data_IF_162195027801
#
_entry.id   IF_162195027801
#
_cell.length_a   1.000
_cell.length_b   1.000
_cell.length_c   1.000
_cell.angle_alpha   90.00
_cell.angle_beta   90.00
_cell.angle_gamma   90.00
#
_symmetry.space_group_name_H-M   'P 1'
#
loop_
_entity.id
_entity.type
_entity.pdbx_description
1 polymer ?
#
# COMPACT_ATOMS: atom_id res chain seq x y z
N UNK A 1 10.24 31.65 35.06
CA UNK A 1 10.05 31.83 33.21
C UNK A 1 9.33 30.44 33.06
N UNK A 2 7.80 30.72 32.53
CA UNK A 2 7.10 29.74 32.92
C UNK A 2 6.96 29.82 31.30
N UNK A 3 6.77 27.68 30.78
CA UNK A 3 6.48 28.03 29.63
C UNK A 3 5.01 27.70 29.31
N UNK A 4 4.53 28.69 28.28
CA UNK A 4 3.07 28.89 27.61
C UNK A 4 2.69 27.13 27.40
N UNK A 5 1.58 27.02 27.81
CA UNK A 5 0.96 25.88 26.64
C UNK A 5 0.79 25.91 25.49
N UNK A 6 1.29 25.37 24.61
CA UNK A 6 1.34 24.83 22.96
C UNK A 6 -0.65 24.52 22.94
N UNK A 7 -1.10 25.74 22.08
CA UNK A 7 -2.54 25.78 22.03
C UNK A 7 -3.26 24.66 21.18
N UNK A 8 -3.87 23.73 21.66
CA UNK A 8 -4.36 22.26 21.01
C UNK A 8 -4.94 22.87 19.47
N UNK A 9 -5.18 23.94 18.99
CA UNK A 9 -5.41 24.17 17.44
C UNK A 9 -4.23 24.36 16.62
N UNK A 10 -2.93 24.05 16.69
CA UNK A 10 -2.03 23.92 15.94
C UNK A 10 -1.75 22.24 15.43
N UNK A 11 -2.02 21.44 16.29
CA UNK A 11 -1.59 20.36 16.69
C UNK A 11 -2.76 19.71 15.74
N UNK A 12 -3.62 20.29 15.98
CA UNK A 12 -4.90 19.41 14.68
C UNK A 12 -4.80 19.64 13.49
N UNK A 13 -4.60 20.81 12.75
CA UNK A 13 -3.92 20.97 11.44
C UNK A 13 -3.11 20.47 10.93
N UNK A 14 -1.87 20.05 11.67
CA UNK A 14 -1.31 19.04 11.44
C UNK A 14 -0.90 17.88 11.15
N UNK A 15 -1.97 17.24 11.87
CA UNK A 15 -2.89 16.01 11.44
C UNK A 15 -3.53 15.23 10.53
N UNK A 16 -4.55 16.79 10.09
CA UNK A 16 -5.02 16.59 8.67
C UNK A 16 -4.05 16.74 7.82
N UNK A 17 -3.11 17.85 7.49
CA UNK A 17 -2.51 17.74 6.37
C UNK A 17 -1.30 16.24 6.26
N UNK A 18 -1.32 15.72 7.79
CA UNK A 18 -0.80 14.79 7.46
C UNK A 18 -1.54 13.27 6.63
N UNK A 19 -2.43 13.43 7.17
CA UNK A 19 -3.67 12.21 6.52
C UNK A 19 -3.89 12.76 4.84
N UNK A 20 -4.22 14.07 4.81
CA UNK A 20 -4.11 14.13 3.29
C UNK A 20 -3.12 13.79 2.70
N UNK A 21 -2.14 13.97 3.16
CA UNK A 21 -0.58 13.97 2.03
C UNK A 21 -0.76 12.37 2.08
N UNK A 22 -0.86 11.52 3.00
CA UNK A 22 -0.79 9.91 3.22
C UNK A 22 -1.94 9.44 2.06
N UNK A 23 -3.44 10.25 2.26
CA UNK A 23 -4.13 9.58 0.81
C UNK A 23 -4.06 10.01 -0.61
N UNK A 24 -3.32 11.00 -0.26
CA UNK A 24 -2.85 11.20 -2.07
C UNK A 24 -1.59 10.85 -2.30
N UNK A 25 -0.67 10.31 -1.60
CA UNK A 25 0.65 9.57 -1.87
C UNK A 25 0.26 8.17 -2.15
N UNK A 26 -1.00 7.46 -1.55
CA UNK A 26 -1.78 5.98 -1.62
C UNK A 26 -2.01 6.41 -2.87
N UNK A 27 -3.36 7.29 -2.90
CA UNK A 27 -3.92 7.06 -4.16
C UNK A 27 -3.49 7.40 -5.67
N UNK A 28 -2.17 8.02 -5.22
CA UNK A 28 -1.49 8.24 -6.48
C UNK A 28 -0.23 6.96 -6.78
N UNK A 29 0.18 6.45 -5.73
CA UNK A 29 0.77 5.19 -6.14
C UNK A 29 -0.55 3.88 -6.97
N UNK A 30 -1.72 3.43 -6.08
CA UNK A 30 -2.80 3.32 -6.45
C UNK A 30 -2.42 3.17 -8.30
N UNK A 31 -2.98 4.77 -8.65
CA UNK A 31 -3.01 5.11 -10.09
C UNK A 31 -2.16 4.58 -10.68
N UNK A 32 -0.61 5.08 -10.20
CA UNK A 32 0.56 4.56 -10.79
C UNK A 32 0.71 3.47 -10.95
N UNK A 33 0.89 2.42 -10.58
CA UNK A 33 0.44 0.69 -10.15
C UNK A 33 -0.11 0.76 -11.45
N UNK A 34 -1.81 1.14 -11.46
CA UNK A 34 -2.58 0.44 -12.64
C UNK A 34 -2.34 1.14 -13.98
N UNK A 35 -2.29 2.53 -13.80
CA UNK A 35 -1.54 2.91 -15.02
C UNK A 35 -0.23 2.33 -15.44
N UNK A 36 0.91 1.78 -14.84
CA UNK A 36 2.04 1.16 -15.76
C UNK A 36 2.20 -0.04 -15.68
N UNK A 37 1.05 -0.65 -15.19
CA UNK A 37 0.68 -2.49 -15.57
C UNK A 37 -0.84 -2.31 -16.62
N UNK A 38 -1.19 -1.34 -17.08
CA UNK A 38 -1.79 -1.28 -18.52
C UNK A 38 -0.99 -0.83 -19.68
N UNK A 39 -0.21 0.08 -19.83
CA UNK A 39 0.85 0.69 -20.52
C UNK A 39 2.36 0.25 -21.03
N UNK A 40 2.82 -0.02 -19.75
CA UNK A 40 4.27 -0.80 -19.78
C UNK A 40 4.22 -2.11 -20.07
N UNK A 41 5.00 -2.87 -20.60
CA UNK A 41 5.37 -4.28 -21.01
C UNK A 41 5.62 -4.59 -19.71
N UNK A 42 5.71 -6.33 -19.27
CA UNK A 42 5.94 -6.88 -18.24
C UNK A 42 7.09 -7.30 -18.23
N UNK A 43 8.16 -6.80 -17.41
CA UNK A 43 9.79 -6.91 -17.13
C UNK A 43 9.66 -8.92 -17.07
N UNK A 44 10.93 -9.35 -17.35
CA UNK A 44 11.58 -10.69 -17.34
C UNK A 44 12.42 -10.12 -16.13
N UNK A 45 12.47 -10.99 -15.35
CA UNK A 45 13.52 -10.67 -14.28
C UNK A 45 13.84 -12.26 -13.54
N UNK A 46 14.72 -12.88 -13.85
CA UNK A 46 15.41 -13.95 -13.33
C UNK A 46 14.07 -15.17 -14.05
N UNK A 47 13.67 -15.25 -15.12
CA UNK A 47 13.07 -16.19 -15.66
C UNK A 47 11.34 -15.96 -14.92
N UNK A 48 10.72 -14.66 -14.53
CA UNK A 48 9.70 -14.59 -13.58
C UNK A 48 9.15 -13.72 -14.34
N UNK A 49 7.61 -13.54 -14.66
CA UNK A 49 6.87 -12.48 -15.54
C UNK A 49 6.60 -11.74 -14.23
N UNK A 50 7.37 -9.94 -14.44
CA UNK A 50 6.99 -8.90 -13.32
C UNK A 50 5.93 -7.97 -14.27
N UNK A 51 4.78 -7.56 -14.12
CA UNK A 51 3.89 -6.73 -14.20
C UNK A 51 4.63 -5.61 -14.02
N UNK A 52 4.87 -4.58 -15.06
CA UNK A 52 5.43 -3.32 -14.93
C UNK A 52 4.84 -2.57 -13.34
N UNK A 53 3.94 -2.87 -13.54
CA UNK A 53 2.91 -1.90 -12.05
C UNK A 53 3.71 -2.57 -10.74
N UNK A 54 3.82 -3.46 -10.75
CA UNK A 54 4.60 -4.39 -9.45
C UNK A 54 5.21 -3.55 -8.17
N UNK A 55 5.93 -2.68 -8.68
CA UNK A 55 7.03 -1.99 -7.64
C UNK A 55 5.98 -0.62 -7.28
N UNK A 56 5.45 -0.12 -8.07
CA UNK A 56 3.94 1.12 -7.30
C UNK A 56 3.41 0.16 -6.56
N UNK A 57 3.05 -1.49 -6.69
CA UNK A 57 1.77 -1.90 -6.32
C UNK A 57 2.18 -2.55 -4.74
N UNK A 58 3.52 -2.31 -4.83
CA UNK A 58 4.56 -2.93 -3.79
C UNK A 58 4.47 -1.72 -2.40
N UNK A 59 4.88 -0.84 -3.41
CA UNK A 59 4.70 0.72 -2.50
C UNK A 59 3.61 1.06 -1.82
N UNK A 60 2.41 0.88 -2.49
CA UNK A 60 1.13 0.77 -2.31
C UNK A 60 0.69 0.17 -0.69
N UNK A 61 1.15 -0.91 -0.44
CA UNK A 61 1.47 -1.84 0.36
C UNK A 61 1.79 -1.01 1.90
N UNK A 62 3.13 -0.86 1.49
CA UNK A 62 3.81 0.39 2.72
C UNK A 62 2.89 1.48 3.34
N UNK A 63 1.99 2.32 2.29
CA UNK A 63 1.72 3.46 2.27
C UNK A 63 0.43 3.31 2.60
N UNK A 64 -0.64 1.80 2.59
CA UNK A 64 -1.66 1.19 2.88
C UNK A 64 -1.78 1.33 4.64
N UNK A 65 -0.64 1.18 4.85
CA UNK A 65 -0.44 0.47 6.41
C UNK A 65 -0.23 2.07 7.48
N UNK A 66 0.67 3.06 6.65
CA UNK A 66 0.21 4.52 7.01
C UNK A 66 -1.05 4.99 6.85
N UNK A 67 -1.59 5.01 6.15
CA UNK A 67 -2.89 5.41 5.90
C UNK A 67 -3.92 4.34 6.75
N UNK A 68 -4.16 3.24 6.83
CA UNK A 68 -4.55 2.79 8.35
C UNK A 68 -4.21 3.59 9.68
N UNK A 69 -2.81 3.59 10.18
CA UNK A 69 -2.30 4.18 10.95
C UNK A 69 -3.10 5.63 10.90
N UNK A 70 -3.32 6.50 10.39
CA UNK A 70 -3.41 7.87 10.25
C UNK A 70 -5.19 8.08 9.84
N UNK A 71 -5.72 7.17 9.62
CA UNK A 71 -7.36 7.55 8.98
C UNK A 71 -7.94 5.75 9.49
N UNK A 72 -7.61 5.16 9.66
CA UNK A 72 -8.61 3.64 10.08
C UNK A 72 -8.66 3.18 8.60
N UNK A 73 -9.79 1.70 9.33
CA UNK A 73 -9.75 1.14 8.31
C UNK A 73 -10.85 1.58 7.54
N UNK A 74 -11.95 2.79 7.70
CA UNK A 74 -12.88 4.12 6.65
C UNK A 74 -11.74 4.39 5.91
N UNK A 75 -10.65 5.04 6.41
CA UNK A 75 -10.43 5.99 5.57
C UNK A 75 -9.99 5.39 4.63
N UNK A 76 -9.05 4.15 4.56
CA UNK A 76 -8.53 2.91 3.55
C UNK A 76 -9.19 2.94 2.41
N UNK A 77 -10.82 2.14 3.14
CA UNK A 77 -11.67 1.76 2.02
C UNK A 77 -12.37 3.29 1.04
N UNK A 78 -12.18 4.27 1.92
CA UNK A 78 -12.41 5.54 0.65
C UNK A 78 -11.20 5.31 0.15
N UNK A 79 -10.04 5.95 0.25
CA UNK A 79 -9.05 6.09 -0.68
C UNK A 79 -8.76 4.61 -1.60
N UNK A 80 -9.32 3.04 -1.59
CA UNK A 80 -9.14 2.37 -2.80
C UNK A 80 -10.80 2.87 -3.59
N UNK A 81 -11.79 2.90 -3.32
CA UNK A 81 -12.69 3.29 -3.43
C UNK A 81 -12.21 4.46 -4.69
N UNK A 82 -11.39 5.61 -4.74
CA UNK A 82 -10.68 7.11 -4.87
C UNK A 82 -10.00 6.38 -6.34
N UNK A 83 -8.94 5.58 -5.43
CA UNK A 83 -8.08 5.28 -6.32
C UNK A 83 -8.36 4.19 -7.46
N UNK A 84 -9.65 3.79 -7.32
CA UNK A 84 -10.15 2.28 -8.32
C UNK A 84 -11.15 3.79 -9.15
N UNK A 85 -11.68 4.62 -9.19
CA UNK A 85 -12.57 5.47 -9.55
C UNK A 85 -11.96 6.05 -10.64
N UNK A 86 -10.27 6.69 -10.02
CA UNK A 86 -9.01 7.09 -11.01
C UNK A 86 -8.38 6.47 -11.80
N UNK A 87 -8.42 5.02 -11.62
CA UNK A 87 -8.14 4.18 -12.45
C UNK A 87 -8.64 3.61 -13.57
N UNK A 88 -9.55 3.91 -12.96
CA UNK A 88 -10.90 3.37 -14.34
C UNK A 88 -10.96 4.23 -15.39
N UNK A 89 -10.67 5.64 -15.21
CA UNK A 89 -10.40 7.12 -16.01
C UNK A 89 -8.99 6.78 -16.61
N UNK A 90 -8.04 6.65 -16.24
CA UNK A 90 -6.68 6.22 -16.46
C UNK A 90 -5.91 5.38 -16.71
N UNK A 91 -6.88 3.60 -16.47
CA UNK A 91 -5.83 2.75 -16.85
C UNK A 91 -7.18 1.90 -17.87
N UNK A 92 -7.04 0.94 -17.38
CA UNK A 92 -8.04 -0.36 -18.26
C UNK A 92 -9.81 -0.72 -17.61
N UNK A 93 -10.71 -0.55 -17.76
CA UNK A 93 -11.82 -0.74 -17.00
C UNK A 93 -11.22 -2.06 -16.20
N UNK A 94 -10.74 -2.75 -16.89
CA UNK A 94 -10.34 -4.46 -16.15
C UNK A 94 -9.55 -4.49 -15.40
N UNK A 95 -8.18 -3.82 -15.46
CA UNK A 95 -7.54 -3.10 -14.31
C UNK A 95 -8.10 -2.96 -13.05
N UNK A 96 -8.53 -1.79 -12.87
CA UNK A 96 -9.00 -1.00 -12.41
C UNK A 96 -10.14 -1.71 -11.33
N UNK A 97 -10.82 -2.60 -12.06
CA UNK A 97 -11.97 -3.70 -11.08
C UNK A 97 -11.07 -4.99 -10.75
N UNK A 98 -9.93 -5.29 -11.36
CA UNK A 98 -9.06 -6.77 -10.41
C UNK A 98 -8.64 -5.74 -9.28
N UNK A 99 -8.02 -4.30 -9.20
CA UNK A 99 -7.48 -3.98 -8.30
C UNK A 99 -8.69 -3.84 -6.97
N UNK A 100 -9.70 -3.10 -7.36
CA UNK A 100 -10.72 -2.95 -6.39
C UNK A 100 -10.83 -4.07 -5.75
N UNK A 101 -11.05 -5.12 -6.03
CA UNK A 101 -11.35 -6.59 -5.96
C UNK A 101 -10.90 -7.38 -5.14
N UNK A 102 -9.48 -7.32 -5.54
CA UNK A 102 -7.60 -7.94 -4.84
C UNK A 102 -7.99 -7.09 -3.23
N UNK A 103 -7.59 -5.75 -3.94
CA UNK A 103 -7.81 -4.52 -2.25
C UNK A 103 -8.42 -4.86 -1.10
N UNK A 104 -9.43 -4.95 -1.84
CA UNK A 104 -10.89 -5.24 -0.69
C UNK A 104 -10.83 -6.32 -0.04
N UNK A 105 -10.58 -7.42 -0.91
CA UNK A 105 -11.04 -8.80 -0.43
C UNK A 105 -8.95 -9.18 0.13
N UNK A 106 -8.31 -8.33 -0.13
CA UNK A 106 -6.99 -8.50 0.87
C UNK A 106 -6.81 -7.92 2.12
N UNK A 107 -7.54 -6.42 2.15
CA UNK A 107 -7.74 -6.06 3.61
C UNK A 107 -8.61 -7.08 4.42
N UNK A 108 -10.02 -6.72 3.66
CA UNK A 108 -10.24 -8.07 4.94
C UNK A 108 -9.68 -9.44 5.32
N UNK A 109 -8.72 -10.10 4.62
CA UNK A 109 -7.99 -11.12 4.71
C UNK A 109 -6.92 -10.44 5.96
N UNK A 110 -6.35 -9.46 5.65
CA UNK A 110 -5.46 -8.79 6.85
C UNK A 110 -6.12 -8.35 8.25
N UNK A 111 -7.10 -7.81 7.89
CA UNK A 111 -7.62 -7.63 9.04
C UNK A 111 -8.19 -8.83 9.96
N UNK A 112 -8.58 -9.53 9.47
CA UNK A 112 -9.15 -11.03 9.72
C UNK A 112 -7.84 -11.67 10.49
N UNK A 113 -6.86 -12.02 9.89
CA UNK A 113 -5.71 -12.44 10.46
C UNK A 113 -4.77 -11.56 11.33
N UNK A 114 -4.60 -10.70 11.37
CA UNK A 114 -3.59 -9.47 12.18
C UNK A 114 -4.89 -9.58 13.53
N UNK A 115 -5.85 -9.69 13.23
CA UNK A 115 -7.12 -9.85 14.59
C UNK A 115 -6.47 -11.05 15.50
N UNK A 116 -6.40 -12.23 14.56
CA UNK A 116 -5.86 -13.37 15.44
C UNK A 116 -4.81 -13.76 15.93
N UNK A 117 -3.77 -13.05 15.15
CA UNK A 117 -2.70 -12.92 15.66
C UNK A 117 -1.98 -12.09 16.66
N UNK A 118 -2.43 -11.29 16.78
CA UNK A 118 -2.59 -9.45 17.76
C UNK A 118 -2.17 -10.46 19.26
N UNK A 119 -2.88 -11.23 19.66
CA UNK A 119 -3.16 -11.30 20.88
C UNK A 119 -1.60 -12.32 21.54
N UNK A 120 -0.55 -12.82 20.45
CA UNK A 120 0.53 -13.50 20.85
C UNK A 120 1.47 -12.67 20.44
N UNK A 121 1.56 -12.00 19.63
CA UNK A 121 2.59 -10.70 18.86
C UNK A 121 2.51 -9.91 18.20
N UNK A 122 2.67 -8.67 18.61
CA UNK A 122 2.14 -6.98 17.49
C UNK A 122 3.02 -7.59 16.38
N UNK A 123 3.98 -7.58 16.44
CA UNK A 123 5.06 -7.48 15.48
C UNK A 123 4.70 -8.78 14.27
N UNK A 124 4.78 -9.96 14.89
CA UNK A 124 4.14 -11.30 13.92
C UNK A 124 2.67 -11.13 13.42
N UNK A 125 1.58 -10.36 14.11
CA UNK A 125 0.66 -9.79 13.64
C UNK A 125 0.65 -9.13 12.14
N UNK A 126 1.59 -7.64 12.34
CA UNK A 126 1.69 -6.92 11.28
C UNK A 126 2.81 -8.13 9.82
N UNK A 127 4.21 -8.59 10.48
CA UNK A 127 4.40 -9.61 9.38
C UNK A 127 3.34 -10.39 8.76
N UNK A 128 2.71 -11.17 9.68
CA UNK A 128 2.13 -12.27 9.11
C UNK A 128 0.36 -11.94 8.23
N UNK A 129 -0.02 -10.74 8.86
CA UNK A 129 -0.77 -9.98 7.92
C UNK A 129 -0.41 -9.42 6.72
N UNK A 130 0.85 -8.79 6.74
CA UNK A 130 1.24 -8.41 5.32
C UNK A 130 1.47 -9.01 4.38
N UNK A 131 2.25 -10.49 4.89
CA UNK A 131 2.74 -11.91 3.91
C UNK A 131 1.39 -12.02 3.48
N UNK A 132 0.20 -12.25 4.08
CA UNK A 132 -0.98 -12.91 3.61
C UNK A 132 -1.91 -11.85 2.63
N UNK A 133 -1.98 -10.66 3.02
CA UNK A 133 -2.41 -9.93 2.24
C UNK A 133 -2.02 -9.51 0.94
N UNK A 134 -0.02 -9.42 0.51
CA UNK A 134 -0.07 -9.51 -0.32
C UNK A 134 0.26 -10.72 -1.25
N UNK A 135 0.37 -11.96 -0.91
CA UNK A 135 0.00 -12.87 -1.44
C UNK A 135 -1.30 -12.97 -2.05
N UNK A 136 -2.64 -12.99 -1.20
CA UNK A 136 -4.27 -12.81 -2.06
C UNK A 136 -4.22 -11.87 -2.47
N UNK A 137 -3.29 -10.62 -2.70
CA UNK A 137 -3.71 -8.96 -3.83
C UNK A 137 -3.31 -9.87 -4.68
N UNK A 138 -2.16 -10.33 -4.88
CA UNK A 138 -1.19 -10.81 -6.38
C UNK A 138 -2.42 -12.03 -6.86
N UNK A 139 -2.44 -12.85 -5.81
CA UNK A 139 -3.43 -14.21 -6.15
C UNK A 139 -4.58 -13.89 -7.41
N UNK A 140 -5.30 -12.77 -6.44
CA UNK A 140 -6.61 -12.45 -7.21
C UNK A 140 -6.20 -11.35 -8.33
N UNK A 141 -5.44 -10.54 -8.36
CA UNK A 141 -5.04 -9.51 -9.23
C UNK A 141 -5.07 -9.99 -10.47
N UNK A 142 -3.71 -10.61 -10.54
CA UNK A 142 -3.26 -11.07 -11.63
C UNK A 142 -4.11 -11.70 -12.64
N UNK A 143 -4.35 -12.66 -12.28
CA UNK A 143 -5.74 -13.87 -13.14
C UNK A 143 -6.73 -12.79 -13.50
N UNK A 144 -7.14 -11.64 -12.63
CA UNK A 144 -8.26 -10.74 -13.38
C UNK A 144 -8.06 -9.70 -14.10
N UNK A 145 -6.22 -9.10 -13.75
CA UNK A 145 -5.93 -8.73 -14.60
C UNK A 145 -5.31 -8.62 -15.97
N UNK A 146 -5.19 -10.15 -16.44
CA UNK A 146 -4.46 -10.62 -17.28
C UNK A 146 -4.98 -11.78 -17.72
N UNK A 147 -5.75 -12.53 -17.41
CA UNK A 147 -6.42 -13.81 -17.42
C UNK A 147 -5.62 -14.99 -17.08
N UNK A 148 -4.26 -14.78 -16.63
CA UNK A 148 -3.34 -15.91 -16.23
C UNK A 148 -2.66 -15.91 -15.02
N UNK A 149 -2.09 -17.26 -13.84
CA UNK A 149 -1.38 -17.20 -13.49
C UNK A 149 0.05 -16.90 -13.08
N UNK A 150 0.58 -16.78 -14.62
CA UNK A 150 2.21 -16.81 -14.31
C UNK A 150 3.01 -16.12 -14.13
N UNK A 151 2.25 -14.25 -13.78
CA UNK A 151 2.92 -13.54 -13.34
C UNK A 151 2.65 -13.39 -11.84
N UNK A 152 1.96 -14.25 -11.17
CA UNK A 152 2.09 -14.29 -9.49
C UNK A 152 3.25 -14.50 -8.75
N UNK A 153 3.83 -15.29 -8.84
CA UNK A 153 5.02 -15.55 -8.52
C UNK A 153 6.04 -13.92 -8.26
N UNK A 154 6.16 -13.43 -9.95
CA UNK A 154 7.15 -12.44 -10.17
C UNK A 154 6.17 -10.71 -9.52
N UNK A 155 4.95 -10.64 -9.48
CA UNK A 155 4.57 -9.96 -8.59
C UNK A 155 4.53 -9.88 -7.21
N UNK A 156 4.20 -11.34 -6.95
CA UNK A 156 4.80 -11.53 -5.23
C UNK A 156 6.28 -10.95 -4.92
N UNK A 157 7.27 -11.63 -5.66
CA UNK A 157 8.50 -11.22 -5.45
C UNK A 157 8.55 -9.59 -5.61
N UNK A 158 8.56 -9.02 -6.71
CA UNK A 158 8.39 -7.90 -7.03
C UNK A 158 7.81 -6.73 -5.73
N UNK A 159 6.16 -7.30 -5.30
CA UNK A 159 5.85 -6.23 -4.42
C UNK A 159 6.56 -6.86 -2.49
N UNK A 160 7.27 -7.64 -2.82
CA UNK A 160 7.73 -7.96 -1.12
C UNK A 160 9.34 -6.93 -1.34
N UNK A 161 9.82 -7.19 -2.57
CA UNK A 161 11.09 -6.13 -2.69
C UNK A 161 11.05 -4.73 -2.29
N UNK A 162 10.14 -4.48 -3.19
CA UNK A 162 9.70 -2.82 -3.25
C UNK A 162 8.48 -2.93 -1.87
N UNK A 163 7.88 -2.84 -1.24
CA UNK A 163 7.85 -3.36 0.08
C UNK A 163 8.91 -2.83 0.78
N UNK A 164 9.94 -3.97 1.01
CA UNK A 164 11.20 -3.89 1.76
C UNK A 164 12.29 -2.39 1.52
N UNK A 165 12.16 -2.14 0.28
CA UNK A 165 13.17 -0.86 -0.24
C UNK A 165 12.50 0.02 0.70
N UNK A 166 10.88 0.40 0.30
CA UNK A 166 10.22 1.40 0.86
C UNK A 166 10.01 1.82 2.06
N UNK A 167 10.06 0.53 3.36
CA UNK A 167 10.24 0.53 4.41
C UNK A 167 12.11 0.75 4.77
N UNK A 168 12.96 0.73 4.10
CA UNK A 168 14.24 0.72 4.74
C UNK A 168 14.25 2.29 4.08
N UNK A 169 14.03 2.20 3.39
CA UNK A 169 13.92 4.12 2.62
C UNK A 169 13.05 5.09 4.04
N UNK A 170 12.11 4.67 4.37
CA UNK A 170 11.81 5.45 5.74
C UNK A 170 12.33 5.01 6.85
N UNK A 171 12.78 4.19 7.41
CA UNK A 171 13.63 4.01 8.57
C UNK A 171 15.11 5.12 8.24
N UNK A 172 15.74 5.07 6.75
CA UNK A 172 16.47 5.89 6.87
C UNK A 172 15.59 7.16 7.08
N UNK A 173 15.31 7.75 6.26
CA UNK A 173 14.83 8.93 6.50
C UNK A 173 14.51 9.56 8.38
N UNK A 174 14.17 8.36 8.70
CA UNK A 174 13.22 8.62 10.47
C UNK A 174 14.81 9.00 10.95
N UNK A 175 15.93 8.08 10.68
CA UNK A 175 17.30 8.51 11.25
C UNK A 175 17.70 9.78 11.18
N UNK A 176 17.77 9.99 9.58
CA UNK A 176 18.17 11.32 9.24
C UNK A 176 17.45 12.56 10.12
N UNK A 177 16.33 12.30 10.11
CA UNK A 177 15.22 13.63 10.80
C UNK A 177 15.69 13.52 12.56
N UNK A 178 16.04 12.53 13.05
CA UNK A 178 16.34 12.57 14.48
C UNK A 178 18.01 12.96 14.78
N UNK A 179 18.62 12.83 13.66
CA UNK A 179 19.59 13.07 13.88
C UNK A 179 19.89 15.06 13.78
N UNK A 180 19.37 15.39 12.73
CA UNK A 180 18.86 16.97 12.30
C UNK A 180 18.17 17.62 13.47
N UNK A 181 17.45 17.02 14.47
CA UNK A 181 16.66 17.47 15.51
C UNK A 181 17.52 17.55 16.82
N UNK A 182 18.17 17.16 16.85
CA UNK A 182 19.66 16.93 18.26
C UNK A 182 20.31 18.16 18.28
#
# INVERSE_FOLDING_TARGET
>A
MTGLPRSPATAGHGLVWAGLAVSAAYVGSVVMANWASTHWSALLVISLIVPAGTLWAGVTLTLRDLLHETLGTSGVLAAIVVGAWLSWSLASPQIAVASVVAFAVSECVDSVIYGRIRGRSRLGAVVGSNVVGLVSDSVLFVPLAFGSFAAVPGQILGKAVATALTVAVLLLANTARRAVSR
#
